data_IF_250186896093
#
_entry.id   IF_250186896093
#
_cell.length_a   1.000
_cell.length_b   1.000
_cell.length_c   1.000
_cell.angle_alpha   90.00
_cell.angle_beta   90.00
_cell.angle_gamma   90.00
#
_symmetry.space_group_name_H-M   'P 1'
#
loop_
_entity.id
_entity.type
_entity.pdbx_description
1 polymer ?
#
# COMPACT_ATOMS: atom_id res chain seq x y z
N UNK A 1 -47.81 -16.96 -32.05
CA UNK A 1 -46.73 -16.85 -32.46
C UNK A 1 -46.30 -15.81 -30.60
N UNK A 2 -45.21 -16.06 -30.34
CA UNK A 2 -44.69 -15.56 -28.83
C UNK A 2 -43.34 -15.07 -29.20
N UNK A 3 -43.75 -13.65 -28.96
CA UNK A 3 -42.55 -12.84 -29.32
C UNK A 3 -42.03 -12.59 -27.93
N UNK A 4 -40.54 -13.08 -27.64
CA UNK A 4 -40.40 -13.10 -26.21
C UNK A 4 -39.78 -11.68 -26.35
N UNK A 5 -40.01 -10.61 -25.36
CA UNK A 5 -39.51 -9.19 -25.19
C UNK A 5 -38.46 -9.43 -24.24
N UNK A 6 -36.98 -9.71 -25.05
CA UNK A 6 -35.86 -9.73 -24.27
C UNK A 6 -35.49 -7.98 -23.85
N UNK A 7 -36.32 -7.90 -22.87
CA UNK A 7 -36.04 -6.73 -21.79
C UNK A 7 -34.34 -6.07 -21.95
N UNK A 8 -34.11 -4.88 -22.62
CA UNK A 8 -32.55 -4.73 -22.38
C UNK A 8 -32.53 -3.94 -21.38
N UNK A 9 -31.40 -4.61 -20.73
CA UNK A 9 -30.55 -4.28 -19.21
C UNK A 9 -30.14 -2.65 -19.49
N UNK A 10 -31.13 -2.13 -18.25
CA UNK A 10 -30.67 -0.74 -17.73
C UNK A 10 -29.16 -0.50 -18.06
N UNK A 11 -28.28 0.34 -18.05
CA UNK A 11 -26.95 1.33 -18.02
C UNK A 11 -26.68 0.99 -16.45
N UNK A 12 -27.75 1.45 -15.65
CA UNK A 12 -27.89 1.34 -13.86
C UNK A 12 -27.94 0.05 -13.51
N UNK A 13 -27.81 -1.29 -14.11
CA UNK A 13 -28.10 -2.57 -13.33
C UNK A 13 -26.84 -2.95 -13.88
N UNK A 14 -26.21 -2.66 -15.22
CA UNK A 14 -24.75 -2.99 -15.69
C UNK A 14 -23.79 -2.29 -14.94
N UNK A 15 -23.81 -1.17 -14.63
CA UNK A 15 -22.72 -0.03 -13.63
C UNK A 15 -22.91 -0.91 -11.92
N UNK A 16 -24.03 -0.87 -12.03
CA UNK A 16 -24.06 -2.05 -10.69
C UNK A 16 -23.48 -3.82 -10.48
N UNK A 17 -23.89 -4.24 -11.59
CA UNK A 17 -22.65 -5.60 -11.67
C UNK A 17 -20.92 -5.57 -12.09
N UNK A 18 -20.71 -4.23 -12.87
CA UNK A 18 -19.52 -3.85 -13.35
C UNK A 18 -18.81 -3.70 -11.77
N UNK A 19 -19.31 -2.89 -11.11
CA UNK A 19 -18.96 -2.34 -9.50
C UNK A 19 -18.75 -3.55 -8.57
N UNK A 20 -19.69 -4.55 -8.45
CA UNK A 20 -19.79 -5.36 -7.54
C UNK A 20 -18.68 -6.81 -7.99
N UNK A 21 -18.44 -6.50 -9.61
CA UNK A 21 -17.49 -7.66 -9.85
C UNK A 21 -16.06 -6.64 -9.73
N UNK A 22 -15.86 -5.52 -9.55
CA UNK A 22 -14.39 -4.82 -9.08
C UNK A 22 -14.35 -4.95 -7.80
N UNK A 23 -15.76 -4.94 -6.79
CA UNK A 23 -15.18 -5.57 -5.28
C UNK A 23 -15.12 -6.60 -5.45
N UNK A 24 -15.81 -7.16 -5.92
CA UNK A 24 -15.52 -8.80 -5.70
C UNK A 24 -13.91 -9.17 -5.65
N UNK A 25 -13.13 -8.61 -6.90
CA UNK A 25 -11.52 -8.55 -7.12
C UNK A 25 -10.74 -8.15 -6.52
N UNK A 26 -11.20 -6.83 -5.84
CA UNK A 26 -10.57 -6.32 -4.61
C UNK A 26 -10.48 -6.94 -3.67
N UNK A 27 -11.93 -7.30 -2.90
CA UNK A 27 -11.67 -8.58 -1.67
C UNK A 27 -10.70 -9.54 -2.34
N UNK A 28 -11.06 -10.41 -3.23
CA UNK A 28 -10.14 -11.36 -3.49
C UNK A 28 -8.47 -10.94 -3.32
N UNK A 29 -8.25 -10.02 -3.70
CA UNK A 29 -6.87 -9.73 -4.03
C UNK A 29 -6.10 -9.34 -2.51
N UNK A 30 -7.13 -8.48 -1.88
CA UNK A 30 -6.98 -8.29 -0.64
C UNK A 30 -6.71 -9.39 0.22
N UNK A 31 -7.60 -10.72 0.23
CA UNK A 31 -7.20 -12.16 0.79
C UNK A 31 -6.46 -12.91 0.32
N UNK A 32 -5.30 -12.47 -0.64
CA UNK A 32 -4.53 -12.89 -1.20
C UNK A 32 -3.04 -12.75 -0.40
N UNK A 33 -3.18 -11.17 -0.64
CA UNK A 33 -2.11 -10.31 -0.22
C UNK A 33 -2.22 -10.39 1.41
N UNK A 34 -3.21 -10.56 1.99
CA UNK A 34 -3.47 -10.90 3.56
C UNK A 34 -2.60 -12.37 4.17
N UNK A 35 -3.42 -13.37 3.65
CA UNK A 35 -2.32 -14.63 3.38
C UNK A 35 -0.88 -14.27 3.24
N UNK A 36 -0.76 -14.11 2.15
CA UNK A 36 0.63 -14.25 2.28
C UNK A 36 1.17 -13.28 2.97
N UNK A 37 0.95 -12.10 3.24
CA UNK A 37 1.88 -11.60 4.19
C UNK A 37 1.76 -12.58 5.80
N UNK A 38 0.87 -12.55 5.94
CA UNK A 38 0.94 -13.91 7.45
C UNK A 38 1.79 -14.77 7.05
N UNK A 39 2.07 -15.66 5.56
CA UNK A 39 2.98 -16.19 5.96
C UNK A 39 4.05 -16.27 6.11
N UNK A 40 4.84 -14.78 5.51
CA UNK A 40 6.08 -14.18 5.34
C UNK A 40 6.14 -13.65 6.71
N UNK A 41 5.80 -12.81 7.45
CA UNK A 41 6.02 -12.55 8.49
C UNK A 41 4.34 -12.43 9.71
N UNK A 42 4.22 -13.34 10.19
CA UNK A 42 2.84 -13.40 10.90
C UNK A 42 2.62 -11.97 11.62
N UNK A 43 1.84 -12.02 11.79
CA UNK A 43 0.67 -10.51 12.45
C UNK A 43 0.96 -9.16 11.52
N UNK A 44 1.74 -9.33 10.43
CA UNK A 44 1.75 -7.91 9.52
C UNK A 44 0.30 -7.38 9.35
N UNK A 45 0.34 -6.57 9.47
CA UNK A 45 -1.04 -5.68 9.61
C UNK A 45 -1.23 -4.77 8.87
N UNK A 46 0.65 -3.94 8.71
CA UNK A 46 0.62 -2.91 8.19
C UNK A 46 1.97 -2.82 7.29
N UNK A 47 2.17 -2.25 6.23
CA UNK A 47 3.40 -2.56 5.60
C UNK A 47 3.97 -0.97 5.40
N UNK A 48 4.49 -0.45 5.41
CA UNK A 48 5.30 0.88 4.94
C UNK A 48 6.62 0.41 4.39
N UNK A 49 6.71 1.19 3.15
CA UNK A 49 7.90 1.17 2.30
C UNK A 49 8.33 2.45 2.08
N UNK A 50 9.77 3.19 2.53
CA UNK A 50 10.26 4.30 2.19
C UNK A 50 11.50 4.36 1.63
N UNK A 51 11.61 4.50 -0.02
CA UNK A 51 13.20 4.97 -0.52
C UNK A 51 14.18 5.81 0.41
N UNK A 52 14.98 5.04 0.66
CA UNK A 52 16.56 5.45 1.16
C UNK A 52 17.51 6.03 -0.22
N UNK A 53 17.96 7.16 -0.23
CA UNK A 53 19.04 7.11 -0.56
C UNK A 53 20.33 6.81 0.52
N UNK A 54 21.13 6.12 0.21
CA UNK A 54 22.86 6.21 1.12
C UNK A 54 23.52 6.11 0.16
N UNK A 55 24.97 6.75 0.52
CA UNK A 55 26.26 6.85 0.04
C UNK A 55 26.82 5.58 0.61
N UNK A 56 27.34 5.07 -0.73
CA UNK A 56 28.14 4.33 -0.37
C UNK A 56 29.72 4.16 -1.05
N UNK A 57 30.59 4.06 -0.80
CA UNK A 57 31.94 3.75 -1.34
C UNK A 57 32.24 5.04 -2.38
N UNK A 58 31.65 6.32 -2.51
CA UNK A 58 31.19 7.39 -3.21
C UNK A 58 31.15 7.16 -4.43
N UNK A 59 29.39 6.61 -4.38
CA UNK A 59 28.45 5.72 -4.94
C UNK A 59 27.35 6.11 -4.56
N UNK A 60 25.99 7.21 -4.61
CA UNK A 60 24.79 7.40 -4.22
C UNK A 60 24.38 5.85 -4.79
N UNK A 61 23.96 5.26 -4.07
CA UNK A 61 22.67 3.92 -3.68
C UNK A 61 21.45 3.59 -3.40
N UNK A 62 20.19 3.67 -4.24
CA UNK A 62 18.89 3.60 -3.81
C UNK A 62 18.85 2.36 -3.28
N UNK A 63 18.24 2.34 -2.10
CA UNK A 63 17.39 1.19 -1.30
C UNK A 63 16.18 1.69 -0.79
N UNK A 64 15.01 0.46 -0.86
CA UNK A 64 14.06 0.31 0.15
C UNK A 64 14.10 0.16 1.54
N UNK A 65 13.31 1.14 2.51
CA UNK A 65 13.75 0.53 3.62
C UNK A 65 12.06 0.11 3.89
N UNK A 66 11.89 -1.14 4.93
CA UNK A 66 10.51 -1.88 4.66
C UNK A 66 10.38 -1.93 6.32
N UNK A 67 9.22 -1.51 6.64
CA UNK A 67 8.58 -1.87 7.94
C UNK A 67 7.22 -2.63 7.96
N UNK A 68 7.43 -4.03 8.68
CA UNK A 68 6.14 -4.70 8.70
C UNK A 68 5.74 -4.04 10.61
N UNK A 69 4.39 -3.91 10.44
CA UNK A 69 4.03 -3.48 11.93
C UNK A 69 2.58 -4.35 11.91
N UNK A 70 2.43 -4.71 12.80
CA UNK A 70 1.50 -5.13 13.74
C UNK A 70 -0.03 -4.31 13.91
N UNK A 71 -0.78 -4.98 14.25
CA UNK A 71 -2.34 -3.62 14.08
C UNK A 71 -2.29 -2.79 15.16
N UNK A 72 -1.64 -2.97 16.45
CA UNK A 72 -1.41 -1.90 17.03
C UNK A 72 -0.28 -0.53 16.77
N UNK A 73 0.42 -1.24 15.11
CA UNK A 73 1.16 -0.24 14.90
C UNK A 73 2.91 -1.12 15.61
N UNK A 74 2.72 -1.63 16.23
CA UNK A 74 4.19 -2.12 17.07
C UNK A 74 4.74 -2.66 15.73
N UNK A 75 6.29 -2.79 15.75
CA UNK A 75 7.65 -3.52 14.61
C UNK A 75 7.04 -4.88 14.95
N UNK A 76 6.71 -6.12 14.14
CA UNK A 76 6.60 -7.13 13.41
C UNK A 76 8.14 -7.55 13.73
N UNK A 77 8.48 -8.67 14.48
CA UNK A 77 9.98 -9.18 14.69
C UNK A 77 10.19 -10.12 13.37
N UNK A 78 10.55 -9.77 12.41
CA UNK A 78 10.93 -10.53 10.96
C UNK A 78 12.34 -10.25 10.41
N UNK A 79 12.69 -11.07 9.93
CA UNK A 79 14.25 -11.29 9.34
C UNK A 79 14.72 -10.11 8.08
N UNK A 80 15.50 -10.10 7.51
CA UNK A 80 15.79 -9.26 6.45
C UNK A 80 15.12 -9.58 5.42
N UNK A 81 15.00 -11.32 4.95
CA UNK A 81 14.30 -12.48 3.83
C UNK A 81 13.14 -11.66 3.78
N UNK A 82 12.12 -11.83 4.99
CA UNK A 82 10.44 -11.37 5.29
C UNK A 82 10.61 -9.99 4.60
N UNK A 83 11.33 -9.29 4.98
CA UNK A 83 11.51 -7.54 4.58
C UNK A 83 11.33 -7.32 3.24
N UNK A 84 12.01 -8.11 2.18
CA UNK A 84 12.52 -8.30 1.13
C UNK A 84 11.24 -9.01 0.11
N UNK A 85 10.21 -9.82 0.96
CA UNK A 85 9.86 -10.77 0.18
C UNK A 85 8.37 -10.19 0.49
N UNK A 86 8.14 -9.26 1.71
CA UNK A 86 6.80 -8.45 1.68
C UNK A 86 6.93 -7.05 0.56
N UNK A 87 8.21 -6.83 0.65
CA UNK A 87 8.15 -5.85 -0.66
C UNK A 87 8.00 -6.09 -2.25
N UNK A 88 8.82 -7.14 -2.29
CA UNK A 88 8.65 -8.23 -3.22
C UNK A 88 7.04 -8.78 -3.87
N UNK A 89 6.66 -8.96 -2.80
CA UNK A 89 4.90 -9.09 -3.03
C UNK A 89 3.86 -7.56 -3.50
N UNK A 90 3.96 -6.75 -2.42
CA UNK A 90 3.36 -5.91 -3.07
C UNK A 90 3.43 -4.91 -4.55
N UNK A 91 5.01 -4.65 -4.85
CA UNK A 91 5.60 -4.54 -5.88
C UNK A 91 4.90 -5.45 -7.65
N UNK A 92 4.67 -7.00 -7.05
CA UNK A 92 3.45 -7.88 -7.53
C UNK A 92 2.62 -7.36 -7.77
N UNK A 93 1.61 -7.48 -6.95
CA UNK A 93 0.17 -6.97 -6.71
C UNK A 93 -0.12 -5.56 -7.24
N UNK A 94 0.79 -4.29 -6.91
CA UNK A 94 0.40 -3.58 -7.57
C UNK A 94 1.79 -2.75 -8.56
N UNK A 95 1.83 -3.10 -9.56
CA UNK A 95 2.74 -2.64 -10.87
C UNK A 95 2.51 -1.41 -10.86
N UNK A 96 1.56 -0.72 -11.23
CA UNK A 96 0.96 0.39 -11.46
C UNK A 96 1.86 1.56 -9.90
N UNK A 97 1.86 0.93 -9.49
CA UNK A 97 2.61 1.95 -7.61
C UNK A 97 4.08 2.43 -8.27
N UNK A 98 3.94 4.16 -8.26
CA UNK A 98 5.43 4.38 -8.02
C UNK A 98 6.24 4.34 -7.05
N UNK A 99 7.00 3.01 -6.59
CA UNK A 99 7.66 2.57 -6.04
C UNK A 99 9.27 3.78 -5.78
N UNK A 100 9.18 4.69 -6.36
CA UNK A 100 9.97 5.69 -6.32
C UNK A 100 9.82 6.89 -4.88
N UNK A 101 8.24 6.30 -4.65
CA UNK A 101 7.58 7.38 -3.39
C UNK A 101 7.57 6.10 -1.87
N UNK A 102 7.67 7.21 -0.90
CA UNK A 102 7.33 6.58 0.48
C UNK A 102 5.48 5.96 -0.14
N UNK A 103 5.15 4.92 0.62
CA UNK A 103 4.16 3.65 0.35
C UNK A 103 3.88 3.18 1.48
N UNK A 104 2.00 3.29 2.03
CA UNK A 104 1.62 2.50 3.22
C UNK A 104 0.58 1.09 2.50
N UNK A 105 0.77 0.41 3.18
CA UNK A 105 -0.26 -0.93 2.54
C UNK A 105 -0.79 -1.30 3.88
N UNK A 106 -2.33 -0.62 3.64
CA UNK A 106 -3.40 -1.47 5.49
C UNK A 106 -4.05 -3.23 4.36
N UNK A 107 -3.32 -4.03 5.62
CA UNK A 107 -3.74 -5.65 5.08
C UNK A 107 -5.56 -6.30 5.35
N UNK A 108 -6.14 -5.42 6.45
CA UNK A 108 -7.88 -5.18 6.39
C UNK A 108 -8.20 -4.65 5.16
N UNK A 109 -8.06 -3.57 4.68
CA UNK A 109 -8.81 -3.29 3.38
C UNK A 109 -8.30 -3.15 2.48
N UNK A 110 -7.00 -3.61 1.91
CA UNK A 110 -5.99 -3.75 1.15
C UNK A 110 -5.65 -2.44 0.42
N UNK A 111 -6.03 -1.59 1.10
CA UNK A 111 -5.15 -0.09 0.50
C UNK A 111 -4.05 0.46 0.51
N UNK A 112 -3.64 0.53 -0.67
CA UNK A 112 -2.41 0.87 -1.28
C UNK A 112 -2.06 2.79 -1.24
N UNK A 113 -1.60 3.16 -0.10
CA UNK A 113 -1.56 4.93 0.00
C UNK A 113 0.04 5.43 -0.62
N UNK A 114 -0.03 6.50 -0.60
CA UNK A 114 1.25 7.12 -0.68
C UNK A 114 1.25 7.72 1.22
N UNK A 115 2.80 7.11 1.80
CA UNK A 115 3.18 7.37 2.71
C UNK A 115 4.17 9.05 3.38
N UNK A 116 3.35 10.01 2.49
CA UNK A 116 4.12 11.13 2.60
C UNK A 116 3.70 11.54 3.47
N UNK A 117 5.17 12.06 4.37
CA UNK A 117 5.01 12.81 5.85
C UNK A 117 4.14 14.54 5.41
N UNK A 118 2.87 14.08 6.57
CA UNK A 118 2.02 15.48 6.31
C UNK A 118 2.80 16.92 6.82
N UNK A 119 3.12 17.63 6.37
CA UNK A 119 4.25 18.64 6.99
C UNK A 119 3.58 19.19 8.67
N UNK A 120 4.32 18.74 9.23
CA UNK A 120 3.64 19.47 10.40
C UNK A 120 2.91 20.50 9.79
N UNK A 121 2.14 20.83 10.59
CA UNK A 121 1.61 22.53 10.37
C UNK A 121 2.21 23.43 11.12
N UNK A 122 2.62 24.61 10.45
CA UNK A 122 3.82 25.28 10.54
C UNK A 122 4.58 25.11 12.41
N UNK A 123 5.74 24.53 12.66
CA UNK A 123 6.14 24.26 13.73
C UNK A 123 6.72 25.73 14.34
N UNK A 124 6.12 27.06 13.63
CA UNK A 124 6.26 28.70 14.36
C UNK A 124 7.92 28.66 14.35
N UNK A 125 8.76 28.20 13.77
CA UNK A 125 9.81 28.04 13.54
C UNK A 125 11.11 29.35 13.11
N UNK A 126 9.52 30.32 12.40
CA UNK A 126 10.26 31.54 11.83
C UNK A 126 9.22 32.46 12.80
N UNK A 127 11.30 32.68 13.79
CA UNK A 127 11.27 33.99 14.42
C UNK A 127 12.30 33.57 15.93
N UNK A 128 13.50 33.25 15.32
CA UNK A 128 14.40 33.27 16.39
C UNK A 128 16.05 34.37 15.33
N UNK A 129 15.39 35.56 14.94
CA UNK A 129 16.91 36.07 14.56
C UNK A 129 17.84 36.00 15.47
N UNK A 130 18.81 35.98 15.65
CA UNK A 130 20.19 36.26 16.90
C UNK A 130 20.25 37.31 17.48
N UNK A 131 20.09 37.84 18.94
CA UNK A 131 20.98 38.87 19.58
C UNK A 131 21.83 38.82 18.98
N UNK A 132 22.13 40.14 18.45
CA UNK A 132 23.16 41.37 18.27
C UNK A 132 23.05 42.65 18.05
#
# INVERSE_FOLDING_TARGET
MNEIHRTASSPRAEAAITSAAEAAKHLARTGVIARQLDAIAPGTFHVRTVPVSTERDGARRRATWVALDDALGLPVKADREAHRAALGLLRRMFPAADWTRPHAYHASTGDLALDEPTAPADLGLDDQEPQR
#
